data_IF_638965510664
#
_entry.id   IF_638965510664
#
_cell.length_a   1.000
_cell.length_b   1.000
_cell.length_c   1.000
_cell.angle_alpha   90.00
_cell.angle_beta   90.00
_cell.angle_gamma   90.00
#
_symmetry.space_group_name_H-M   'P 1'
#
loop_
_entity.id
_entity.type
_entity.pdbx_description
1 polymer ?
#
# COMPACT_ATOMS: atom_id res chain seq x y z
N UNK A 1 -21.47 36.11 -8.21
CA UNK A 1 -21.24 34.42 -8.41
C UNK A 1 -19.60 34.25 -7.63
N UNK A 2 -20.20 33.62 -6.43
CA UNK A 2 -18.93 33.11 -5.59
C UNK A 2 -18.08 31.89 -6.25
N UNK A 3 -16.52 32.12 -6.04
CA UNK A 3 -15.59 31.60 -6.56
C UNK A 3 -15.77 30.58 -5.62
N UNK A 4 -16.35 28.96 -6.11
CA UNK A 4 -16.62 28.29 -5.82
C UNK A 4 -15.05 27.84 -5.96
N UNK A 5 -14.59 27.30 -4.71
CA UNK A 5 -13.07 27.46 -4.52
C UNK A 5 -12.84 25.81 -4.97
N UNK A 6 -12.38 25.53 -5.93
CA UNK A 6 -11.43 24.78 -6.55
C UNK A 6 -10.32 23.79 -6.09
N UNK A 7 -10.35 23.36 -5.38
CA UNK A 7 -9.29 22.40 -4.72
C UNK A 7 -7.95 22.46 -5.57
N UNK A 8 -7.04 23.47 -5.49
CA UNK A 8 -5.59 23.66 -6.48
C UNK A 8 -5.17 22.71 -5.78
N UNK A 9 -4.98 21.48 -7.03
CA UNK A 9 -4.81 20.50 -7.19
C UNK A 9 -3.34 20.35 -8.15
N UNK A 10 -2.50 19.45 -7.97
CA UNK A 10 -1.05 19.43 -8.15
C UNK A 10 -1.13 17.82 -8.41
N UNK A 11 -0.74 17.87 -10.04
CA UNK A 11 -0.40 16.43 -10.26
C UNK A 11 1.24 16.41 -10.41
N UNK A 12 1.95 15.60 -10.53
CA UNK A 12 3.04 14.99 -11.32
C UNK A 12 3.12 14.32 -11.93
N UNK A 13 3.94 14.31 -12.76
CA UNK A 13 4.48 13.29 -13.92
C UNK A 13 3.88 11.38 -13.58
N UNK A 14 2.74 11.08 -14.66
CA UNK A 14 3.95 9.36 -14.26
C UNK A 14 4.47 8.89 -13.64
N UNK A 15 3.88 7.81 -12.96
CA UNK A 15 5.45 6.74 -11.86
C UNK A 15 6.06 6.48 -12.86
N UNK A 16 7.73 6.38 -12.52
CA UNK A 16 8.58 5.71 -13.63
C UNK A 16 7.85 4.32 -13.31
N UNK A 17 8.27 3.61 -13.71
CA UNK A 17 8.25 1.84 -14.15
C UNK A 17 8.96 1.32 -13.03
N UNK A 18 7.79 0.83 -11.84
CA UNK A 18 8.30 0.01 -10.91
C UNK A 18 8.52 0.74 -9.62
N UNK A 19 8.22 2.00 -9.87
CA UNK A 19 8.15 3.02 -8.45
C UNK A 19 7.31 2.39 -7.33
N UNK A 20 8.06 2.54 -6.58
CA UNK A 20 7.38 1.79 -5.29
C UNK A 20 6.72 2.28 -4.76
N UNK A 21 6.75 3.79 -4.43
CA UNK A 21 6.06 4.45 -3.67
C UNK A 21 6.42 5.72 -4.82
N UNK A 22 4.74 6.87 -4.98
CA UNK A 22 4.51 7.54 -5.91
C UNK A 22 3.92 8.76 -5.49
N UNK A 23 3.85 9.99 -5.67
CA UNK A 23 2.92 11.03 -5.21
C UNK A 23 2.04 11.28 -6.68
N UNK A 24 0.77 10.71 -6.84
CA UNK A 24 0.42 11.18 -7.95
C UNK A 24 -0.85 13.02 -7.83
N UNK A 25 -1.22 13.02 -6.83
CA UNK A 25 -1.45 14.19 -6.73
C UNK A 25 -1.36 14.97 -5.28
N UNK A 26 -1.27 16.03 -4.91
CA UNK A 26 -1.79 16.60 -3.96
C UNK A 26 -3.05 17.77 -3.98
N UNK A 27 -3.03 18.18 -2.63
CA UNK A 27 -4.23 18.98 -2.75
C UNK A 27 -4.43 19.39 -1.11
N UNK A 28 -5.03 20.84 -1.45
CA UNK A 28 -5.32 21.40 -0.17
C UNK A 28 -6.94 22.21 -0.13
N UNK A 29 -7.66 21.72 0.61
CA UNK A 29 -8.75 21.92 0.85
C UNK A 29 -9.44 22.88 1.80
N UNK A 30 -9.80 23.92 1.49
CA UNK A 30 -10.74 25.00 2.40
C UNK A 30 -12.25 24.58 2.68
N UNK A 31 -12.66 24.29 3.83
CA UNK A 31 -14.51 24.03 4.15
C UNK A 31 -14.66 25.31 3.92
N UNK A 32 -16.42 25.38 3.64
CA UNK A 32 -17.09 25.98 3.64
C UNK A 32 -18.48 26.09 4.51
N UNK A 33 -18.29 24.72 5.60
CA UNK A 33 -19.63 24.72 6.51
C UNK A 33 -20.53 23.66 5.75
N UNK A 34 -19.82 22.75 4.96
CA UNK A 34 -21.04 21.78 4.28
C UNK A 34 -20.29 20.84 3.47
N UNK A 35 -19.22 20.75 3.70
CA UNK A 35 -18.54 19.75 2.84
C UNK A 35 -18.39 18.18 4.13
N UNK A 36 -18.87 17.29 2.86
CA UNK A 36 -19.28 15.92 3.34
C UNK A 36 -18.99 14.91 2.29
N UNK A 37 -18.19 14.24 2.27
CA UNK A 37 -17.65 13.21 1.60
C UNK A 37 -18.01 12.05 2.02
N UNK A 38 -18.72 10.66 1.11
CA UNK A 38 -18.64 9.56 1.32
C UNK A 38 -18.56 8.51 0.39
N UNK A 39 -17.43 7.65 0.24
CA UNK A 39 -16.89 6.61 -0.93
C UNK A 39 -16.22 5.38 -0.42
N UNK A 40 -16.12 4.72 -1.14
CA UNK A 40 -15.03 3.52 -1.53
C UNK A 40 -13.99 4.20 -2.50
N UNK A 41 -12.69 3.98 -2.54
CA UNK A 41 -12.13 4.18 -3.36
C UNK A 41 -10.99 3.14 -3.65
N UNK A 42 -10.23 2.73 -4.88
CA UNK A 42 -9.07 2.15 -4.99
C UNK A 42 -7.75 2.65 -4.93
N UNK A 43 -7.67 3.91 -4.25
CA UNK A 43 -6.21 4.35 -4.07
C UNK A 43 -5.87 4.71 -2.32
N UNK A 44 -4.50 5.42 -1.82
CA UNK A 44 -4.17 6.26 -0.65
C UNK A 44 -4.40 7.51 -0.48
N UNK A 45 -5.34 7.41 0.57
CA UNK A 45 -5.21 9.28 0.25
C UNK A 45 -4.89 9.55 1.76
N UNK A 46 -3.57 9.97 2.30
CA UNK A 46 -3.49 10.33 3.27
C UNK A 46 -3.71 12.07 3.68
N UNK A 47 -4.58 12.52 4.82
CA UNK A 47 -4.75 13.77 5.15
C UNK A 47 -4.40 14.49 6.48
N UNK A 48 -4.17 15.58 6.44
CA UNK A 48 -3.75 16.22 7.86
C UNK A 48 -4.54 17.47 7.43
N UNK A 49 -5.50 17.49 8.98
CA UNK A 49 -6.11 19.12 9.25
C UNK A 49 -4.94 19.75 9.88
N UNK A 50 -5.40 20.95 9.35
CA UNK A 50 -4.53 22.40 9.42
C UNK A 50 -5.55 23.54 10.26
N UNK A 51 -6.77 23.35 10.17
CA UNK A 51 -7.72 24.68 10.99
C UNK A 51 -8.92 23.77 10.82
N UNK A 52 -9.85 24.26 11.96
CA UNK A 52 -10.79 23.65 12.52
C UNK A 52 -11.00 22.16 13.01
N UNK A 53 -12.08 21.64 12.70
CA UNK A 53 -12.52 20.14 12.71
C UNK A 53 -13.65 19.60 11.99
N UNK A 54 -13.99 17.72 12.65
CA UNK A 54 -14.31 17.67 11.62
C UNK A 54 -14.84 16.23 12.30
N UNK A 55 -16.05 15.34 11.04
CA UNK A 55 -16.21 14.21 11.81
C UNK A 55 -15.30 12.86 10.90
N UNK A 56 -14.75 11.81 11.41
CA UNK A 56 -14.47 11.03 10.21
C UNK A 56 -15.21 9.28 10.91
N UNK A 57 -15.93 8.84 9.90
CA UNK A 57 -16.62 7.49 9.90
C UNK A 57 -15.70 6.51 8.82
N UNK A 58 -15.64 5.27 9.88
CA UNK A 58 -14.77 4.69 9.39
C UNK A 58 -15.54 2.61 9.95
N UNK A 59 -15.13 1.95 9.44
CA UNK A 59 -15.34 0.59 10.13
C UNK A 59 -16.48 0.45 11.12
N UNK A 60 -17.32 1.26 11.13
CA UNK A 60 -18.58 1.56 12.02
C UNK A 60 -17.83 2.29 13.10
N UNK A 61 -16.67 2.83 13.44
CA UNK A 61 -16.46 4.05 14.69
C UNK A 61 -16.73 5.16 13.47
N UNK A 62 -17.23 6.35 14.31
CA UNK A 62 -17.55 7.66 14.28
C UNK A 62 -16.12 8.68 15.10
N UNK A 63 -15.71 9.29 14.35
CA UNK A 63 -14.59 9.77 15.61
C UNK A 63 -14.42 11.09 15.44
N UNK A 64 -13.96 12.17 15.75
CA UNK A 64 -13.76 13.86 16.23
C UNK A 64 -12.13 13.41 15.37
N UNK A 65 -12.14 14.66 14.46
CA UNK A 65 -10.59 14.72 14.12
C UNK A 65 -10.42 16.77 14.35
N UNK A 66 -9.25 17.23 14.83
CA UNK A 66 -8.82 18.46 14.87
C UNK A 66 -7.69 18.71 14.48
N UNK A 67 -7.31 20.01 14.25
CA UNK A 67 -5.75 20.19 13.99
C UNK A 67 -5.20 19.36 14.19
N UNK A 68 -3.95 19.18 13.35
CA UNK A 68 -2.87 18.14 13.51
C UNK A 68 -3.22 16.57 13.50
N UNK A 69 -4.66 16.33 14.31
CA UNK A 69 -4.64 14.93 13.19
C UNK A 69 -4.90 14.44 11.83
N UNK A 70 -4.37 12.79 11.69
CA UNK A 70 -4.62 12.96 10.00
C UNK A 70 -5.13 11.74 10.04
N UNK A 71 -5.88 11.02 9.00
CA UNK A 71 -6.87 10.37 8.67
C UNK A 71 -6.51 10.13 6.98
N UNK A 72 -6.92 8.52 6.64
CA UNK A 72 -6.59 8.54 5.24
C UNK A 72 -7.68 8.10 4.33
N UNK A 73 -7.98 8.03 3.50
CA UNK A 73 -8.74 7.07 2.65
C UNK A 73 -7.66 5.82 2.36
N UNK A 74 -8.34 4.36 2.25
CA UNK A 74 -7.83 3.21 1.83
C UNK A 74 -8.12 2.45 1.54
N UNK A 75 -7.82 2.02 0.61
CA UNK A 75 -8.63 1.00 -0.72
C UNK A 75 -9.26 0.00 -0.51
N UNK A 76 -10.19 -0.21 -1.28
CA UNK A 76 -11.45 -0.74 -0.72
C UNK A 76 -12.43 -1.08 0.50
N UNK A 77 -12.02 0.19 1.36
CA UNK A 77 -12.59 0.49 2.49
C UNK A 77 -13.64 1.65 2.26
N UNK A 78 -14.49 1.82 2.95
CA UNK A 78 -15.57 2.74 2.63
C UNK A 78 -15.29 3.50 3.80
N UNK A 79 -14.93 4.90 3.63
CA UNK A 79 -15.22 6.36 4.52
C UNK A 79 -16.31 7.37 3.71
N UNK A 80 -16.74 7.79 5.62
CA UNK A 80 -17.35 9.21 5.53
C UNK A 80 -16.59 9.60 6.15
N UNK A 81 -16.89 11.40 5.48
CA UNK A 81 -16.27 12.32 6.55
C UNK A 81 -16.61 13.90 5.95
N UNK A 82 -16.75 14.25 7.54
CA UNK A 82 -17.43 15.62 7.28
C UNK A 82 -16.58 17.09 7.94
N UNK A 83 -17.31 18.11 7.54
CA UNK A 83 -16.65 19.15 8.83
C UNK A 83 -17.49 19.54 9.33
N UNK A 84 -17.05 20.19 10.95
CA UNK A 84 -18.25 20.66 11.64
C UNK A 84 -18.50 22.26 11.27
N UNK A 85 -19.95 22.27 11.12
CA UNK A 85 -20.44 23.58 10.64
C UNK A 85 -20.21 25.05 11.16
N UNK A 86 -19.45 24.97 12.76
CA UNK A 86 -19.50 25.81 13.41
C UNK A 86 -18.09 26.26 13.33
N UNK A 87 -17.03 24.98 13.27
CA UNK A 87 -15.16 24.96 12.78
C UNK A 87 -15.05 24.91 11.42
N UNK A 88 -15.14 25.10 10.09
CA UNK A 88 -15.01 25.20 9.45
C UNK A 88 -13.08 24.68 9.33
N UNK A 89 -13.33 23.31 8.96
CA UNK A 89 -12.05 22.96 8.65
C UNK A 89 -10.91 23.16 7.20
N UNK A 90 -9.46 22.67 7.38
CA UNK A 90 -8.59 23.25 6.24
C UNK A 90 -7.74 21.47 6.28
N UNK A 91 -7.81 20.90 5.17
CA UNK A 91 -6.76 20.49 5.36
C UNK A 91 -5.76 20.15 4.01
N UNK A 92 -4.47 19.63 3.84
CA UNK A 92 -3.30 18.77 2.80
C UNK A 92 -4.17 17.73 2.94
N UNK A 93 -3.97 16.89 1.66
CA UNK A 93 -4.06 16.03 0.94
C UNK A 93 -3.31 15.22 -0.29
N UNK A 94 -2.55 13.90 0.06
CA UNK A 94 -1.77 13.33 -0.62
C UNK A 94 -2.40 12.11 -1.57
N UNK A 95 -2.67 12.09 -2.58
CA UNK A 95 -2.95 10.74 -3.41
C UNK A 95 -1.64 9.97 -4.03
N UNK A 96 -1.51 9.04 -3.15
CA UNK A 96 -0.48 8.28 -3.42
C UNK A 96 -0.96 6.33 -4.41
N UNK A 97 0.26 6.09 -4.72
CA UNK A 97 0.18 5.16 -5.77
C UNK A 97 1.72 4.13 -5.69
N UNK A 98 1.97 3.21 -6.34
CA UNK A 98 2.95 2.36 -6.16
C UNK A 98 2.87 0.91 -5.47
N UNK A 99 3.36 -0.30 -5.58
CA UNK A 99 3.15 -1.58 -5.31
C UNK A 99 3.57 -1.09 -3.28
N UNK A 100 4.66 -0.39 -2.96
CA UNK A 100 5.53 -0.37 -1.21
C UNK A 100 3.84 0.45 -0.45
N UNK A 101 3.02 1.01 -1.38
CA UNK A 101 2.11 1.93 -0.49
C UNK A 101 1.61 1.20 0.39
N UNK A 102 0.93 0.13 0.61
CA UNK A 102 0.43 -0.57 1.66
C UNK A 102 1.80 -0.66 2.85
N UNK A 103 2.89 -0.80 2.90
CA UNK A 103 4.11 -1.07 3.65
C UNK A 103 4.18 0.58 4.07
N UNK A 104 4.40 1.45 3.34
CA UNK A 104 4.62 2.74 3.71
C UNK A 104 3.62 3.47 5.11
N UNK A 105 2.12 2.88 3.85
CA UNK A 105 0.80 3.51 4.82
C UNK A 105 1.44 2.79 6.56
N UNK A 106 1.47 1.62 6.61
CA UNK A 106 1.44 1.06 7.70
C UNK A 106 2.81 1.44 8.57
N UNK A 107 3.86 1.83 7.91
CA UNK A 107 4.65 2.55 8.78
C UNK A 107 5.15 3.69 8.96
N UNK A 108 3.77 4.63 8.63
CA UNK A 108 3.44 5.80 8.96
C UNK A 108 2.10 5.48 9.95
N UNK A 109 1.70 4.65 10.38
CA UNK A 109 0.89 4.49 11.23
C UNK A 109 -0.92 4.35 10.94
N UNK A 110 -1.25 4.55 9.56
CA UNK A 110 -2.58 3.59 9.01
C UNK A 110 -2.42 2.23 8.83
N UNK A 111 -3.71 1.60 8.64
CA UNK A 111 -3.99 0.60 8.22
C UNK A 111 -5.47 0.22 7.90
N UNK A 112 -6.20 -0.92 7.08
CA UNK A 112 -7.12 -0.63 7.07
C UNK A 112 -7.93 -0.82 8.14
N UNK A 113 -7.96 -1.14 9.31
CA UNK A 113 -8.45 -1.16 10.22
C UNK A 113 -8.42 0.32 10.96
N UNK A 114 -7.13 1.14 11.10
CA UNK A 114 -6.72 1.96 11.58
C UNK A 114 -6.43 3.29 10.76
N UNK A 115 -8.16 4.14 10.26
CA UNK A 115 -7.68 4.73 9.40
C UNK A 115 -7.38 6.26 9.67
N UNK A 116 -7.45 6.61 10.65
CA UNK A 116 -6.84 8.05 11.53
C UNK A 116 -6.22 7.43 12.84
N UNK A 117 -5.47 8.70 13.19
CA UNK A 117 -4.72 9.22 14.61
C UNK A 117 -4.17 10.65 14.71
N UNK A 118 -3.77 10.76 16.04
CA UNK A 118 -2.85 11.88 16.25
C UNK A 118 -1.48 11.79 16.33
N UNK A 119 0.11 12.00 15.14
CA UNK A 119 0.72 11.79 15.15
C UNK A 119 1.60 12.13 16.48
N UNK A 120 2.42 12.00 16.35
CA UNK A 120 3.33 12.22 17.80
C UNK A 120 4.26 13.74 17.58
N UNK A 121 4.35 13.91 16.35
CA UNK A 121 4.70 15.57 16.00
C UNK A 121 3.97 16.43 15.10
N UNK A 122 2.58 16.27 15.73
CA UNK A 122 1.60 17.20 14.67
C UNK A 122 1.68 17.78 13.33
N UNK A 123 2.61 19.03 14.12
CA UNK A 123 3.48 20.19 13.83
C UNK A 123 4.35 19.95 12.39
N UNK A 124 4.86 18.96 12.50
CA UNK A 124 5.87 18.02 11.61
C UNK A 124 4.82 17.46 10.47
N UNK A 125 4.02 16.87 10.99
CA UNK A 125 3.00 16.15 9.81
C UNK A 125 2.56 17.13 8.69
N UNK A 126 1.94 18.33 9.77
CA UNK A 126 1.10 19.59 8.95
C UNK A 126 2.79 20.47 8.12
N UNK A 127 3.86 20.30 8.40
CA UNK A 127 4.62 20.74 7.65
C UNK A 127 5.79 20.02 6.51
N UNK A 128 5.29 18.57 6.46
CA UNK A 128 5.68 17.58 5.56
C UNK A 128 5.21 17.69 4.38
N UNK A 129 3.36 18.02 4.86
CA UNK A 129 2.04 18.17 3.67
C UNK A 129 2.68 19.11 3.12
N UNK A 130 2.70 20.53 3.67
CA UNK A 130 2.28 22.14 3.12
C UNK A 130 3.67 22.17 2.39
N UNK A 131 5.05 21.46 2.77
CA UNK A 131 6.40 21.45 1.55
C UNK A 131 5.87 20.94 0.84
N UNK A 132 5.01 19.61 0.75
CA UNK A 132 4.93 19.20 -0.73
C UNK A 132 4.32 19.67 -1.28
N UNK A 133 3.07 20.27 -0.53
CA UNK A 133 2.12 20.94 -1.45
C UNK A 133 2.72 22.21 -2.23
N UNK A 134 3.89 23.04 -1.22
CA UNK A 134 4.54 24.54 -2.14
C UNK A 134 5.42 24.28 -3.26
N UNK A 135 5.60 22.69 -3.36
CA UNK A 135 6.42 22.42 -4.56
C UNK A 135 5.25 22.68 -5.96
N UNK A 136 4.04 22.99 -5.61
CA UNK A 136 3.17 22.93 -6.70
C UNK A 136 3.88 24.21 -7.82
N UNK A 137 3.30 24.00 -8.83
CA UNK A 137 3.19 24.57 -10.19
C UNK A 137 4.91 25.21 -10.22
N UNK A 138 5.89 24.83 -9.99
CA UNK A 138 7.55 24.76 -9.93
C UNK A 138 7.90 23.75 -10.59
N UNK A 139 7.81 22.87 -11.17
CA UNK A 139 8.33 21.99 -11.90
C UNK A 139 10.01 21.53 -12.36
N UNK A 140 10.50 21.71 -10.91
CA UNK A 140 11.83 22.23 -11.49
C UNK A 140 12.29 20.80 -11.29
N UNK A 141 13.35 20.35 -12.42
CA UNK A 141 13.49 18.80 -12.16
C UNK A 141 13.99 18.27 -11.05
N UNK A 142 14.17 17.28 -10.12
CA UNK A 142 14.32 16.70 -9.22
C UNK A 142 13.60 16.65 -8.07
N UNK A 143 12.36 17.36 -8.36
CA UNK A 143 11.43 17.85 -7.03
C UNK A 143 10.78 16.37 -6.91
N UNK A 144 10.56 15.99 -7.51
CA UNK A 144 10.36 14.17 -7.38
C UNK A 144 10.69 13.65 -6.19
N UNK A 145 12.60 13.95 -6.09
CA UNK A 145 13.18 13.35 -5.40
C UNK A 145 13.22 14.14 -3.57
N UNK A 146 12.74 15.00 -4.07
CA UNK A 146 12.36 15.97 -3.02
C UNK A 146 11.08 15.03 -1.96
N UNK A 147 10.07 15.30 -3.13
CA UNK A 147 8.77 14.56 -2.34
C UNK A 147 8.49 13.37 -1.99
N UNK A 148 9.94 12.92 -2.47
CA UNK A 148 9.87 11.27 -2.22
C UNK A 148 10.50 10.97 -0.46
N UNK A 149 11.80 12.09 -0.65
CA UNK A 149 12.62 12.71 1.13
C UNK A 149 11.18 13.01 1.77
N UNK A 150 10.91 14.02 1.56
CA UNK A 150 9.47 14.19 2.53
C UNK A 150 8.61 13.29 2.74
N UNK A 151 7.78 12.49 2.22
CA UNK A 151 7.66 11.36 2.33
C UNK A 151 7.77 9.68 2.93
N UNK A 152 9.35 9.98 3.01
CA UNK A 152 9.47 9.14 4.13
C UNK A 152 10.53 9.40 4.94
N UNK A 153 10.22 10.52 5.35
CA UNK A 153 10.42 11.01 6.50
C UNK A 153 9.08 11.35 7.43
N UNK A 154 7.76 10.92 7.17
CA UNK A 154 6.80 10.32 7.74
C UNK A 154 6.22 9.71 9.21
N UNK A 155 7.39 8.16 8.93
CA UNK A 155 7.24 6.86 9.53
C UNK A 155 7.91 7.42 11.11
N UNK A 156 8.80 8.59 10.79
CA UNK A 156 9.34 8.69 11.82
C UNK A 156 8.70 10.06 12.62
N UNK A 157 7.79 10.71 11.73
CA UNK A 157 6.82 11.89 12.65
C UNK A 157 5.69 11.24 13.43
N UNK A 158 5.26 10.00 12.72
CA UNK A 158 3.69 9.12 12.66
C UNK A 158 4.23 8.00 13.84
N UNK A 159 5.49 7.79 13.95
CA UNK A 159 5.26 6.42 14.52
C UNK A 159 4.03 6.29 16.01
N UNK A 160 2.90 5.76 15.85
CA UNK A 160 2.28 4.43 16.92
C UNK A 160 3.40 4.80 17.67
N UNK A 161 3.24 4.35 19.05
CA UNK A 161 3.73 3.83 20.04
C UNK A 161 4.16 2.69 19.45
N UNK A 162 5.11 2.23 19.14
CA UNK A 162 5.42 0.90 19.16
C UNK A 162 4.92 0.43 20.36
N UNK A 163 3.47 -0.41 20.31
CA UNK A 163 3.31 -1.66 21.87
C UNK A 163 4.61 -2.34 21.20
N UNK A 164 5.44 -2.52 22.08
CA UNK A 164 6.58 -3.15 22.14
C UNK A 164 6.22 -4.78 22.33
N UNK A 165 5.12 -5.12 22.08
CA UNK A 165 4.28 -6.72 21.55
C UNK A 165 4.66 -5.89 19.93
N UNK A 166 5.46 -6.87 18.71
CA UNK A 166 5.28 -6.79 17.95
C UNK A 166 4.24 -8.34 18.20
N UNK A 167 3.00 -8.22 17.10
CA UNK A 167 2.37 -9.36 17.54
C UNK A 167 3.52 -10.50 17.04
N UNK A 168 3.83 -11.58 17.64
CA UNK A 168 4.39 -13.15 17.45
C UNK A 168 4.18 -13.42 15.90
N UNK A 169 2.88 -12.81 15.45
CA UNK A 169 2.58 -13.34 14.17
C UNK A 169 3.51 -12.65 12.66
N UNK A 170 3.78 -11.18 13.00
CA UNK A 170 4.69 -10.84 11.97
C UNK A 170 6.20 -11.35 11.98
N UNK A 171 6.71 -11.74 13.13
CA UNK A 171 7.86 -11.85 13.08
C UNK A 171 7.99 -13.41 12.51
N UNK A 172 6.78 -14.30 12.94
CA UNK A 172 6.60 -15.29 12.00
C UNK A 172 6.56 -15.50 10.32
N UNK A 173 5.42 -14.46 9.74
CA UNK A 173 5.02 -14.48 8.40
C UNK A 173 6.64 -13.59 7.76
N UNK A 174 6.80 -12.48 8.35
CA UNK A 174 8.87 -12.25 8.23
C UNK A 174 9.64 -13.41 7.91
N UNK A 175 9.65 -13.95 8.74
CA UNK A 175 10.58 -15.37 8.95
C UNK A 175 10.13 -16.18 7.49
N UNK A 176 8.86 -16.36 7.96
CA UNK A 176 8.38 -17.21 6.84
C UNK A 176 8.14 -16.71 5.07
N UNK A 177 8.12 -15.59 5.05
CA UNK A 177 8.59 -14.83 3.74
C UNK A 177 9.76 -14.79 3.22
N UNK A 178 10.88 -14.66 4.04
CA UNK A 178 12.32 -14.51 3.60
C UNK A 178 12.50 -16.20 3.46
N UNK A 179 12.27 -17.58 4.09
CA UNK A 179 12.13 -18.93 4.00
C UNK A 179 11.87 -19.01 2.36
N UNK A 180 10.58 -18.20 2.41
CA UNK A 180 10.13 -18.97 0.79
C UNK A 180 10.89 -17.86 -0.35
N UNK A 181 11.36 -17.26 -0.28
CA UNK A 181 11.88 -16.01 -1.22
C UNK A 181 13.37 -16.69 -1.37
N UNK A 182 14.11 -17.52 -0.36
CA UNK A 182 14.78 -17.91 -0.80
C UNK A 182 15.12 -19.17 -1.54
N UNK A 183 14.04 -19.87 -0.76
CA UNK A 183 13.56 -21.28 -1.48
C UNK A 183 12.69 -21.75 -2.34
N UNK A 184 12.57 -20.63 -2.97
CA UNK A 184 11.19 -20.72 -4.10
C UNK A 184 11.93 -21.36 -5.37
N UNK A 185 12.56 -21.60 -5.63
CA UNK A 185 12.96 -22.64 -6.79
C UNK A 185 13.17 -24.25 -6.49
N UNK A 186 13.65 -24.25 -4.57
CA UNK A 186 13.46 -25.81 -4.18
C UNK A 186 12.21 -26.16 -4.29
N UNK A 187 11.21 -25.74 -4.40
CA UNK A 187 10.28 -26.55 -4.56
C UNK A 187 9.73 -26.73 -2.96
N UNK A 188 9.72 -25.61 -2.43
CA UNK A 188 9.18 -25.73 -0.71
C UNK A 188 7.88 -25.57 -0.95
N UNK A 189 7.35 -26.55 0.29
CA UNK A 189 6.34 -26.74 0.24
C UNK A 189 5.97 -26.49 2.26
N UNK A 190 4.44 -26.47 2.49
CA UNK A 190 3.95 -26.03 3.83
C UNK A 190 4.93 -26.86 4.70
N UNK A 191 4.62 -27.74 4.75
CA UNK A 191 5.64 -28.74 5.84
C UNK A 191 6.75 -28.66 5.92
N UNK A 192 7.60 -28.03 5.39
CA UNK A 192 9.26 -28.13 5.02
C UNK A 192 8.88 -26.67 5.91
N UNK A 193 8.33 -25.54 5.17
CA UNK A 193 8.17 -24.20 6.05
C UNK A 193 7.87 -24.49 7.66
N UNK A 194 6.81 -25.17 7.77
CA UNK A 194 6.36 -25.45 9.42
C UNK A 194 8.20 -26.10 9.96
N UNK A 195 8.67 -26.82 9.14
CA UNK A 195 9.53 -27.24 9.89
C UNK A 195 10.52 -26.53 10.64
N UNK A 196 10.86 -25.82 9.48
CA UNK A 196 12.14 -24.58 9.64
C UNK A 196 11.53 -23.72 10.25
N UNK A 197 10.82 -23.13 10.73
CA UNK A 197 9.99 -21.71 11.56
C UNK A 197 9.33 -22.44 12.44
N UNK A 198 9.93 -24.05 13.36
CA UNK A 198 9.13 -24.46 14.36
C UNK A 198 7.87 -24.29 15.09
N UNK A 199 6.96 -24.28 13.97
CA UNK A 199 5.31 -23.71 14.17
C UNK A 199 4.49 -25.17 13.44
N UNK A 200 3.28 -24.68 13.94
CA UNK A 200 2.04 -25.84 13.71
C UNK A 200 1.96 -25.21 12.21
N UNK A 201 1.09 -26.16 11.61
CA UNK A 201 0.71 -25.52 10.16
C UNK A 201 -0.58 -25.03 10.41
N UNK A 202 -1.50 -25.22 11.32
CA UNK A 202 -2.52 -24.24 12.14
C UNK A 202 -2.04 -22.49 12.72
N UNK A 203 -0.88 -22.54 12.86
CA UNK A 203 -0.45 -21.17 13.64
C UNK A 203 0.24 -20.77 11.99
N UNK A 204 0.93 -21.27 11.33
CA UNK A 204 1.15 -20.98 9.75
C UNK A 204 0.07 -20.08 9.03
N UNK A 205 -1.08 -21.28 8.96
CA UNK A 205 -1.99 -20.96 7.96
C UNK A 205 -2.85 -19.26 8.79
N UNK A 206 -3.16 -19.56 9.94
CA UNK A 206 -3.46 -18.40 11.03
C UNK A 206 -2.59 -17.02 10.62
N UNK A 207 -1.46 -17.00 10.51
CA UNK A 207 -0.24 -16.21 10.23
C UNK A 207 -0.47 -15.64 8.76
N UNK A 208 -0.27 -16.08 7.80
CA UNK A 208 -1.02 -16.12 6.62
C UNK A 208 -2.18 -16.02 6.07
N UNK A 209 -3.25 -16.09 6.65
CA UNK A 209 -4.56 -15.21 6.54
C UNK A 209 -4.91 -13.92 7.04
N UNK A 210 -4.08 -13.39 8.19
CA UNK A 210 -4.13 -12.78 9.47
C UNK A 210 -3.51 -10.94 8.43
N UNK A 211 -2.15 -12.07 8.00
CA UNK A 211 -1.29 -10.75 7.05
C UNK A 211 -1.82 -10.47 5.77
N UNK A 212 -2.16 -11.35 4.87
CA UNK A 212 -2.53 -11.38 3.61
C UNK A 212 -3.79 -11.74 3.40
N UNK A 213 -4.43 -12.41 4.09
CA UNK A 213 -5.62 -12.77 3.57
C UNK A 213 -5.81 -14.01 2.82
N UNK A 214 -4.63 -14.67 2.39
CA UNK A 214 -4.71 -15.57 1.40
C UNK A 214 -3.86 -16.57 2.38
N UNK A 215 -3.99 -18.33 1.40
CA UNK A 215 -3.32 -19.11 2.06
C UNK A 215 -1.75 -19.05 2.06
N UNK A 216 -1.00 -19.76 3.02
CA UNK A 216 0.68 -19.69 2.78
C UNK A 216 0.38 -20.35 1.41
N UNK A 217 -0.02 -21.86 0.75
CA UNK A 217 0.11 -22.60 -0.31
C UNK A 217 -0.43 -21.14 -1.37
N UNK A 218 -1.45 -20.39 -1.32
CA UNK A 218 -1.66 -19.43 -2.35
C UNK A 218 -0.50 -18.33 -2.25
N UNK A 219 0.09 -17.92 -1.43
CA UNK A 219 0.99 -16.93 -1.30
C UNK A 219 2.53 -18.05 -2.34
N UNK A 220 2.74 -19.09 -2.04
CA UNK A 220 3.50 -19.60 -2.45
C UNK A 220 4.00 -19.71 -3.66
N UNK A 221 1.94 -19.99 -4.38
CA UNK A 221 1.87 -20.38 -6.00
C UNK A 221 2.39 -18.90 -6.19
N UNK A 222 1.87 -17.68 -6.09
CA UNK A 222 1.81 -16.29 -6.46
C UNK A 222 3.19 -16.15 -6.52
N UNK A 223 4.67 -15.98 -5.83
CA UNK A 223 5.48 -16.15 -5.84
C UNK A 223 6.67 -16.82 -6.82
N UNK A 224 5.84 -17.90 -7.36
CA UNK A 224 6.10 -18.96 -8.18
C UNK A 224 5.96 -18.78 -9.04
N UNK A 225 4.66 -17.81 -9.62
CA UNK A 225 4.22 -17.21 -11.08
C UNK A 225 5.07 -16.08 -11.02
N UNK A 226 5.28 -14.81 -10.14
CA UNK A 226 6.29 -13.94 -10.40
C UNK A 226 7.61 -14.29 -10.66
N UNK A 227 8.24 -15.60 -10.21
CA UNK A 227 9.23 -15.37 -10.66
C UNK A 227 9.82 -16.64 -12.35
N UNK A 228 8.65 -16.87 -12.60
CA UNK A 228 8.05 -17.71 -13.62
C UNK A 228 8.07 -16.50 -14.83
N UNK A 229 7.17 -15.49 -14.55
CA UNK A 229 6.66 -14.33 -14.94
C UNK A 229 7.73 -13.58 -15.93
N UNK A 230 9.22 -13.29 -14.76
CA UNK A 230 10.25 -13.26 -14.76
C UNK A 230 11.36 -13.70 -15.92
N UNK A 231 11.26 -14.81 -15.57
CA UNK A 231 12.04 -15.86 -16.49
C UNK A 231 11.54 -15.90 -18.22
N UNK A 232 10.06 -15.42 -17.91
CA UNK A 232 9.49 -16.05 -19.34
C UNK A 232 9.95 -14.32 -20.48
N UNK A 233 10.23 -13.03 -19.27
CA UNK A 233 10.47 -11.78 -19.94
C UNK A 233 11.89 -12.08 -20.41
N UNK A 234 12.87 -12.30 -19.48
CA UNK A 234 14.00 -12.37 -19.45
C UNK A 234 14.97 -13.38 -20.30
N UNK A 235 14.57 -14.79 -20.72
CA UNK A 235 15.11 -15.73 -21.01
C UNK A 235 14.45 -16.56 -22.50
N UNK A 236 14.88 -17.25 -23.00
CA UNK A 236 14.88 -18.19 -24.12
C UNK A 236 14.47 -19.23 -23.68
N UNK A 237 14.17 -20.04 -22.20
CA UNK A 237 13.93 -21.41 -21.51
C UNK A 237 12.59 -22.04 -21.88
N UNK A 238 12.73 -23.09 -22.25
CA UNK A 238 11.14 -23.65 -22.98
C UNK A 238 10.63 -23.63 -21.53
N UNK A 239 9.16 -23.85 -21.69
CA UNK A 239 7.71 -23.77 -20.54
C UNK A 239 8.10 -24.79 -18.99
N UNK A 240 9.05 -25.70 -20.08
CA UNK A 240 8.72 -26.33 -18.67
C UNK A 240 10.20 -26.44 -18.36
N UNK A 241 11.29 -26.04 -18.37
CA UNK A 241 12.49 -25.37 -17.98
C UNK A 241 12.45 -24.41 -17.01
N UNK A 242 11.44 -23.40 -17.18
CA UNK A 242 10.41 -22.36 -16.20
C UNK A 242 9.60 -22.91 -15.48
N UNK A 243 8.49 -23.81 -15.47
CA UNK A 243 8.51 -24.21 -14.48
C UNK A 243 9.02 -24.96 -13.13
N UNK A 244 10.03 -25.90 -13.86
CA UNK A 244 10.96 -26.16 -12.92
C UNK A 244 11.72 -25.56 -11.78
N UNK A 245 12.42 -24.49 -12.50
CA UNK A 245 13.07 -23.20 -12.04
C UNK A 245 12.05 -22.04 -11.12
N UNK A 246 11.02 -22.25 -11.48
CA UNK A 246 9.89 -21.48 -10.47
C UNK A 246 9.18 -22.62 -9.35
N UNK A 247 9.87 -23.08 -9.38
CA UNK A 247 9.79 -24.09 -8.10
C UNK A 247 8.52 -25.45 -8.12
N UNK A 248 7.73 -25.35 -9.44
CA UNK A 248 6.56 -26.21 -9.41
C UNK A 248 7.33 -27.33 -9.90
N UNK A 249 6.53 -28.39 -9.10
CA UNK A 249 6.53 -29.89 -9.55
C UNK A 249 5.91 -30.66 -10.78
N UNK A 250 4.80 -29.84 -11.60
CA UNK A 250 4.27 -30.83 -12.63
C UNK A 250 3.99 -29.55 -13.46
N UNK A 251 4.50 -29.73 -14.74
CA UNK A 251 4.10 -28.69 -15.65
C UNK A 251 2.95 -28.12 -15.57
N UNK A 252 1.51 -29.26 -15.60
CA UNK A 252 0.20 -29.62 -15.60
C UNK A 252 -0.24 -28.26 -14.42
N UNK A 253 0.19 -28.76 -13.61
CA UNK A 253 -0.19 -27.72 -12.08
C UNK A 253 0.55 -26.03 -12.60
N UNK A 254 1.39 -25.70 -13.05
CA UNK A 254 2.28 -24.72 -13.65
C UNK A 254 0.96 -24.34 -14.77
N UNK A 255 1.39 -24.88 -15.64
CA UNK A 255 0.15 -24.20 -17.14
C UNK A 255 -1.27 -23.80 -16.19
N UNK A 256 -2.39 -24.21 -15.45
CA UNK A 256 -3.28 -24.65 -15.00
C UNK A 256 -3.21 -23.03 -13.96
N UNK A 257 -2.09 -23.18 -13.19
CA UNK A 257 -2.21 -22.08 -12.24
C UNK A 257 -1.71 -20.50 -12.86
N UNK A 258 -0.99 -20.65 -13.60
CA UNK A 258 -0.41 -19.52 -14.55
C UNK A 258 -1.38 -18.81 -15.52
N UNK A 259 -2.29 -19.88 -15.78
CA UNK A 259 -3.25 -19.29 -16.25
C UNK A 259 -4.69 -18.58 -15.32
N UNK A 260 -4.83 -19.53 -14.73
CA UNK A 260 -6.09 -18.64 -13.69
C UNK A 260 -5.31 -17.29 -13.31
N UNK A 261 -3.95 -17.17 -13.03
CA UNK A 261 -3.65 -16.26 -12.65
C UNK A 261 -3.58 -14.82 -13.44
N UNK A 262 -2.57 -15.10 -14.62
CA UNK A 262 -2.51 -14.22 -15.50
C UNK A 262 -3.95 -14.02 -16.39
N UNK A 263 -4.42 -14.89 -16.60
CA UNK A 263 -5.33 -15.06 -17.82
C UNK A 263 -4.83 -15.51 -19.13
N UNK A 264 -3.87 -15.59 -19.40
CA UNK A 264 -3.34 -16.33 -20.84
C UNK A 264 -2.36 -17.71 -20.30
N UNK A 265 -2.16 -18.29 -21.75
CA UNK A 265 -1.06 -19.45 -21.14
C UNK A 265 0.67 -18.62 -21.14
N UNK A 266 1.08 -19.32 -20.69
CA UNK A 266 3.02 -18.65 -20.47
C UNK A 266 3.06 -18.81 -21.89
N UNK A 267 3.06 -19.29 -22.57
CA UNK A 267 4.05 -19.15 -24.15
C UNK A 267 3.03 -18.03 -25.01
N UNK A 268 1.78 -17.55 -24.51
CA UNK A 268 1.03 -16.28 -24.90
C UNK A 268 1.72 -15.26 -24.53
N UNK A 269 1.60 -15.38 -22.96
CA UNK A 269 2.23 -13.85 -22.01
C UNK A 269 3.67 -13.78 -22.41
N UNK A 270 4.87 -14.87 -23.07
CA UNK A 270 5.89 -14.33 -23.65
C UNK A 270 5.86 -13.84 -24.60
N UNK A 271 5.08 -14.64 -25.46
CA UNK A 271 4.48 -13.38 -27.43
C UNK A 271 4.56 -12.12 -27.02
N UNK A 272 3.36 -11.58 -26.32
CA UNK A 272 2.87 -10.69 -26.07
C UNK A 272 3.71 -9.48 -25.28
N UNK A 273 4.97 -9.96 -24.30
CA UNK A 273 5.97 -9.01 -23.84
C UNK A 273 7.07 -8.92 -25.17
N UNK A 274 6.95 -9.39 -26.26
CA UNK A 274 8.15 -9.69 -26.74
C UNK A 274 7.87 -8.45 -28.04
N UNK A 275 6.83 -8.03 -28.00
CA UNK A 275 6.32 -7.66 -29.12
C UNK A 275 5.93 -5.94 -28.39
#
# INVERSE_FOLDING_TARGET
>A
MKDKNIPRLWFLPEAPAGASLWLKMAGHLKGYGESHYRFRRDYFCPHVITKGSGTVIANGEKTKVSVGDMFTIWPGVEIEYYENPDDNWEYFYLHLTGEGCPEYMNSCGFSSKKLWFRPRHPEKAVSVFSQIYALHGKQVPGDEFRVLSLLYSMPEICPLKQERNKPKNKDVYAKAVAVIDSQISSAINVSQLCEILNISRITLFRVFSSETGISPIEYITQQRIRKAEQLLKSSDLNIADIAKMSGFSTDKYFMKRFREINGVSPGAFRIGYRL
#
